data_IF_663114786748
#
_entry.id   IF_663114786748
#
_cell.length_a   1.000
_cell.length_b   1.000
_cell.length_c   1.000
_cell.angle_alpha   90.00
_cell.angle_beta   90.00
_cell.angle_gamma   90.00
#
_symmetry.space_group_name_H-M   'P 1'
#
loop_
_entity.id
_entity.type
_entity.pdbx_description
1 polymer ?
#
# COMPACT_ATOMS: atom_id res chain seq x y z
N UNK A 1 -15.82 0.35 -9.48
CA UNK A 1 -15.04 0.58 -8.30
C UNK A 1 -14.56 -0.76 -7.48
N UNK A 2 -13.67 -1.22 -7.88
CA UNK A 2 -13.17 -2.28 -7.56
C UNK A 2 -12.63 -2.49 -5.94
N UNK A 3 -13.37 -2.62 -4.81
CA UNK A 3 -13.28 -2.64 -3.71
C UNK A 3 -11.90 -3.92 -3.46
N UNK A 4 -11.17 -3.21 -2.89
CA UNK A 4 -9.96 -4.17 -2.54
C UNK A 4 -10.09 -4.66 -1.72
N UNK A 5 -9.84 -6.03 -0.95
CA UNK A 5 -9.73 -6.84 0.28
C UNK A 5 -8.74 -6.04 1.22
N UNK A 6 -8.66 -6.02 2.55
CA UNK A 6 -7.56 -5.72 3.40
C UNK A 6 -6.63 -6.50 3.19
N UNK A 7 -6.73 -8.14 2.73
CA UNK A 7 -5.19 -9.08 2.69
C UNK A 7 -4.92 -8.46 1.62
N UNK A 8 -5.51 -8.01 0.37
CA UNK A 8 -5.08 -7.60 -0.79
C UNK A 8 -4.12 -6.51 -0.81
N UNK A 9 -4.95 -5.27 0.06
CA UNK A 9 -3.96 -4.40 0.44
C UNK A 9 -2.70 -4.53 0.95
N UNK A 10 -2.61 -5.25 1.84
CA UNK A 10 -1.66 -6.01 2.59
C UNK A 10 -0.30 -6.30 1.87
N UNK A 11 -0.86 -7.56 0.68
CA UNK A 11 -0.02 -8.73 -0.23
C UNK A 11 0.01 -7.14 -1.00
N UNK A 12 -0.34 -6.51 -1.52
CA UNK A 12 0.27 -5.37 -2.57
C UNK A 12 1.27 -4.63 -2.12
N UNK A 13 1.06 -4.04 -0.72
CA UNK A 13 2.15 -3.84 0.05
C UNK A 13 3.70 -3.48 -0.05
N UNK A 14 3.30 -5.29 0.41
CA UNK A 14 4.98 -6.15 0.40
C UNK A 14 5.30 -5.96 -1.06
N UNK A 15 4.34 -6.34 -1.85
CA UNK A 15 4.81 -6.40 -3.22
C UNK A 15 5.41 -4.64 -3.98
N UNK A 16 5.11 -3.90 -3.26
CA UNK A 16 5.47 -2.63 -3.46
C UNK A 16 6.41 -2.06 -2.65
N UNK A 17 7.44 -2.64 -1.87
CA UNK A 17 7.79 -3.00 -0.63
C UNK A 17 8.93 -3.68 -1.44
N UNK A 18 8.91 -5.13 -1.72
CA UNK A 18 9.89 -6.02 -2.40
C UNK A 18 10.45 -5.15 -4.11
N UNK A 19 9.76 -4.71 -4.56
CA UNK A 19 10.15 -4.08 -6.14
C UNK A 19 10.89 -2.36 -5.35
N UNK A 20 10.61 -2.18 -4.47
CA UNK A 20 11.01 -0.70 -4.13
C UNK A 20 12.88 -0.88 -4.06
N UNK A 21 12.90 -2.20 -3.24
CA UNK A 21 14.07 -2.84 -2.56
C UNK A 21 15.08 -3.03 -3.97
N UNK A 22 14.58 -3.91 -4.93
CA UNK A 22 14.95 -4.34 -6.48
C UNK A 22 15.11 -3.27 -7.48
N UNK A 23 14.44 -2.31 -7.50
CA UNK A 23 15.19 -1.11 -8.16
C UNK A 23 16.04 -0.08 -7.50
N UNK A 24 16.02 0.47 -5.87
CA UNK A 24 17.05 0.67 -5.56
C UNK A 24 18.33 0.15 -5.36
N UNK A 25 18.63 -1.12 -5.44
CA UNK A 25 20.00 -2.33 -5.93
C UNK A 25 19.75 -1.86 -7.21
N UNK A 26 19.10 -1.93 -8.09
CA UNK A 26 19.47 -1.74 -9.86
C UNK A 26 19.93 -0.55 -9.60
N UNK A 27 20.05 0.47 -8.78
CA UNK A 27 20.02 2.08 -9.28
C UNK A 27 21.38 1.80 -8.82
N UNK A 28 21.33 1.57 -7.95
CA UNK A 28 23.20 1.94 -7.14
C UNK A 28 24.26 0.88 -7.82
N UNK A 29 23.57 -0.38 -8.52
CA UNK A 29 24.44 -1.22 -9.94
C UNK A 29 24.84 -1.06 -10.93
N UNK A 30 23.89 0.21 -11.51
CA UNK A 30 24.48 1.22 -12.71
C UNK A 30 24.96 2.18 -12.58
N UNK A 31 26.14 2.12 -12.17
CA UNK A 31 26.99 3.15 -11.85
C UNK A 31 27.64 3.87 -13.25
N UNK A 32 27.72 3.41 -14.26
CA UNK A 32 27.71 3.87 -15.34
C UNK A 32 26.82 4.26 -16.61
N UNK A 33 25.35 4.36 -16.16
CA UNK A 33 24.40 4.50 -17.26
C UNK A 33 23.52 5.05 -16.69
N UNK A 34 23.55 6.59 -16.88
CA UNK A 34 22.98 7.68 -16.48
C UNK A 34 21.46 7.75 -16.80
N UNK A 35 21.17 7.62 -18.04
CA UNK A 35 19.51 7.90 -18.98
C UNK A 35 18.75 6.33 -18.19
N UNK A 36 19.48 5.14 -17.86
CA UNK A 36 18.63 4.39 -17.22
C UNK A 36 18.65 4.33 -15.79
N UNK A 37 19.58 4.75 -15.29
CA UNK A 37 19.31 5.65 -13.63
C UNK A 37 18.21 6.53 -13.44
N UNK A 38 18.10 7.72 -14.59
CA UNK A 38 16.76 8.33 -14.21
C UNK A 38 15.74 7.72 -14.79
N UNK A 39 15.48 7.03 -15.38
CA UNK A 39 14.37 6.10 -15.77
C UNK A 39 14.03 5.26 -14.36
N UNK A 40 14.97 4.86 -13.94
CA UNK A 40 14.61 3.77 -12.77
C UNK A 40 14.18 4.42 -11.37
N UNK A 41 15.11 6.04 -11.27
CA UNK A 41 14.75 7.19 -10.33
C UNK A 41 13.30 7.46 -10.90
N UNK A 42 12.74 8.06 -11.72
CA UNK A 42 11.41 7.94 -11.99
C UNK A 42 10.20 6.67 -11.70
N UNK A 43 10.52 5.93 -11.99
CA UNK A 43 9.66 4.78 -11.84
C UNK A 43 9.93 4.38 -9.91
N UNK A 44 10.94 4.95 -9.65
CA UNK A 44 10.78 4.62 -8.08
C UNK A 44 10.38 5.72 -7.39
N UNK A 45 10.35 6.90 -7.95
CA UNK A 45 9.28 7.87 -7.42
C UNK A 45 7.94 7.80 -7.37
N UNK A 46 7.58 7.41 -8.67
CA UNK A 46 5.65 6.63 -8.86
C UNK A 46 5.64 5.59 -7.59
N UNK A 47 6.51 4.70 -7.92
CA UNK A 47 5.93 3.43 -6.63
C UNK A 47 5.81 3.97 -5.13
N UNK A 48 6.53 4.70 -5.04
CA UNK A 48 6.51 5.32 -3.29
C UNK A 48 5.36 6.14 -3.59
N UNK A 49 5.26 6.67 -4.13
CA UNK A 49 3.91 7.86 -4.45
C UNK A 49 2.62 6.62 -4.43
N UNK A 50 2.68 5.62 -5.55
CA UNK A 50 1.69 4.70 -5.26
C UNK A 50 1.88 3.86 -3.59
N UNK A 51 2.58 3.89 -3.12
CA UNK A 51 2.30 3.41 -2.02
C UNK A 51 1.69 4.44 -1.05
N UNK A 52 2.20 5.16 -0.86
CA UNK A 52 1.90 6.33 -0.05
C UNK A 52 0.52 6.44 -0.01
N UNK A 53 0.14 6.43 -1.23
CA UNK A 53 -1.56 7.10 -1.41
C UNK A 53 -2.71 5.66 -1.15
N UNK A 54 -1.91 4.28 -1.26
CA UNK A 54 -2.19 2.92 -0.60
C UNK A 54 -2.10 3.11 1.16
N UNK A 55 -1.17 3.41 1.56
CA UNK A 55 -1.28 3.68 2.99
C UNK A 55 -2.31 4.90 3.72
N UNK A 56 -2.55 5.74 2.61
CA UNK A 56 -3.50 6.60 3.01
C UNK A 56 -4.61 6.17 2.59
N UNK A 57 -5.08 4.81 2.32
CA UNK A 57 -6.25 4.30 2.09
C UNK A 57 -6.41 3.16 3.00
N UNK A 58 -5.94 2.81 3.91
CA UNK A 58 -5.37 1.57 5.27
C UNK A 58 -5.36 2.44 6.46
N UNK A 59 -5.61 3.40 6.56
CA UNK A 59 -5.67 4.21 7.79
C UNK A 59 -6.84 5.46 8.37
N UNK A 60 -7.64 4.74 7.86
CA UNK A 60 -8.79 5.86 7.99
C UNK A 60 -9.63 4.89 9.16
N UNK A 61 -9.49 6.15 10.00
CA UNK A 61 -10.30 5.32 11.49
C UNK A 61 -11.77 4.78 11.02
N UNK A 62 -11.89 3.51 11.12
CA UNK A 62 -13.21 2.97 10.87
C UNK A 62 -14.11 3.31 11.97
N UNK A 63 -15.28 4.13 12.08
CA UNK A 63 -15.89 4.81 12.88
C UNK A 63 -16.31 3.99 13.37
N UNK A 64 -16.65 3.71 14.86
CA UNK A 64 -17.31 2.87 15.75
C UNK A 64 -18.42 2.30 15.44
N UNK A 65 -18.65 0.95 14.74
CA UNK A 65 -20.06 0.09 14.62
C UNK A 65 -20.61 -0.12 16.54
N UNK A 66 -21.44 0.98 16.70
CA UNK A 66 -22.22 0.54 17.75
C UNK A 66 -23.29 -0.36 17.25
N UNK A 67 -22.77 -1.74 18.01
CA UNK A 67 -24.08 -2.81 17.99
C UNK A 67 -24.94 -2.30 19.42
N UNK A 68 -26.35 -2.05 18.74
CA UNK A 68 -27.20 -1.79 19.42
C UNK A 68 -27.46 -3.07 19.89
N UNK A 69 -27.77 -3.23 21.33
CA UNK A 69 -27.70 -4.41 21.88
C UNK A 69 -29.31 -4.19 22.17
N UNK A 70 -30.34 -4.82 20.92
CA UNK A 70 -31.65 -4.84 21.21
C UNK A 70 -32.28 -5.54 20.44
N UNK A 71 -31.60 -7.14 20.81
CA UNK A 71 -32.21 -8.07 20.06
C UNK A 71 -31.42 -9.59 21.01
N UNK A 72 -30.73 -9.07 22.09
CA UNK A 72 -31.04 -10.23 23.32
C UNK A 72 -31.52 -9.93 24.03
N UNK A 73 -33.13 -11.00 23.81
CA UNK A 73 -34.47 -10.97 24.10
C UNK A 73 -34.43 -10.65 25.66
N UNK A 74 -34.88 -9.58 26.12
CA UNK A 74 -35.55 -9.83 28.13
C UNK A 74 -36.73 -10.94 27.84
N UNK A 75 -36.48 -11.97 27.77
CA UNK A 75 -37.80 -12.67 28.94
C UNK A 75 -38.24 -12.36 30.30
N UNK A 76 -39.06 -11.91 30.21
CA UNK A 76 -39.86 -11.79 31.37
C UNK A 76 -40.43 -12.83 32.32
#
# INVERSE_FOLDING_TARGET
>A
MVIKTGLEIVRLHKEYEDKIEELSDAVVRLEEYNYTKSILREQLAKLREDLKALEDTRFKPLDPVVIHTSLLGGKS
#
